data_IF_318737329556
#
_entry.id   IF_318737329556
#
_cell.length_a   1.000
_cell.length_b   1.000
_cell.length_c   1.000
_cell.angle_alpha   90.00
_cell.angle_beta   90.00
_cell.angle_gamma   90.00
#
_symmetry.space_group_name_H-M   'P 1'
#
loop_
_entity.id
_entity.type
_entity.pdbx_description
1 polymer ?
#
# COMPACT_ATOMS: atom_id res chain seq x y z
N UNK A 1 20.28 22.71 2.65
CA UNK A 1 20.96 21.73 3.77
C UNK A 1 19.96 22.31 5.04
N UNK A 2 18.74 21.29 5.45
CA UNK A 2 18.21 21.41 6.27
C UNK A 2 17.90 20.15 6.95
N UNK A 3 18.73 19.65 7.80
CA UNK A 3 19.37 18.59 8.83
C UNK A 3 17.55 18.46 9.45
N UNK A 4 17.11 17.46 9.08
CA UNK A 4 16.16 16.84 10.19
C UNK A 4 16.90 15.70 10.84
N UNK A 5 17.22 16.06 12.34
CA UNK A 5 17.81 15.49 13.20
C UNK A 5 16.74 13.41 13.28
N UNK A 6 16.96 12.63 12.83
CA UNK A 6 16.16 11.15 13.21
C UNK A 6 16.58 11.19 15.07
N UNK A 7 15.77 11.44 15.93
CA UNK A 7 16.04 11.38 17.22
C UNK A 7 15.45 9.89 17.62
N UNK A 8 16.90 9.29 17.76
CA UNK A 8 16.71 7.95 18.08
C UNK A 8 16.54 8.17 19.32
N UNK A 9 15.56 7.92 20.19
CA UNK A 9 15.24 7.27 21.34
C UNK A 9 15.01 5.97 21.37
N UNK A 10 16.88 4.98 21.93
CA UNK A 10 16.53 3.74 22.84
C UNK A 10 16.09 3.58 23.86
N UNK A 11 14.74 3.31 23.98
CA UNK A 11 13.74 2.94 25.03
C UNK A 11 14.43 1.52 25.67
N UNK A 12 14.53 0.89 26.92
CA UNK A 12 15.16 -0.78 27.38
C UNK A 12 14.18 -0.90 26.87
N UNK A 13 14.88 -2.41 26.30
CA UNK A 13 14.17 -3.52 26.08
C UNK A 13 13.12 -4.01 26.44
N UNK A 14 12.34 -4.40 25.71
CA UNK A 14 11.00 -5.27 26.53
C UNK A 14 10.13 -5.60 25.53
N UNK A 15 10.35 -5.72 24.12
CA UNK A 15 9.88 -5.95 22.79
C UNK A 15 10.78 -6.14 21.57
N UNK A 16 10.59 -6.70 20.85
CA UNK A 16 11.99 -6.78 19.93
C UNK A 16 11.11 -6.09 18.34
N UNK A 17 10.34 -4.86 19.31
CA UNK A 17 9.74 -3.65 17.88
C UNK A 17 10.07 -2.42 18.33
N UNK A 18 10.52 -1.87 17.21
CA UNK A 18 10.64 -0.23 17.12
C UNK A 18 9.64 0.67 16.32
N UNK A 19 9.44 1.36 16.61
CA UNK A 19 8.35 2.83 16.42
C UNK A 19 9.21 3.80 15.85
N UNK A 20 9.16 3.79 14.16
CA UNK A 20 9.67 4.67 13.20
C UNK A 20 8.55 5.98 13.15
N UNK A 21 8.29 6.74 13.49
CA UNK A 21 7.94 8.23 13.03
C UNK A 21 8.25 8.93 11.48
N UNK A 22 7.56 8.59 10.33
CA UNK A 22 7.45 9.33 9.11
C UNK A 22 6.14 10.38 8.64
N UNK A 23 6.69 11.34 8.38
CA UNK A 23 5.28 11.93 7.81
C UNK A 23 4.26 12.44 8.85
N UNK A 24 4.39 12.20 10.53
CA UNK A 24 3.46 12.26 11.61
C UNK A 24 3.01 10.87 11.86
N UNK A 25 2.96 9.79 11.37
CA UNK A 25 2.39 8.69 11.54
C UNK A 25 3.76 7.86 12.43
N UNK A 26 3.20 7.04 13.47
CA UNK A 26 3.93 5.86 14.05
C UNK A 26 3.94 4.18 12.83
N UNK A 27 4.88 3.77 12.42
CA UNK A 27 5.08 2.50 11.67
C UNK A 27 5.60 1.55 13.44
N UNK A 28 5.41 0.44 12.95
CA UNK A 28 6.31 -0.48 14.38
C UNK A 28 7.10 -1.58 13.75
N UNK A 29 8.47 -1.46 13.60
CA UNK A 29 9.60 -2.28 13.13
C UNK A 29 9.72 -3.18 14.09
N UNK A 30 9.58 -4.48 14.01
CA UNK A 30 10.25 -5.84 14.67
C UNK A 30 11.21 -6.05 14.53
N UNK A 31 12.39 -5.94 15.31
CA UNK A 31 13.31 -5.81 15.15
C UNK A 31 13.99 -7.66 14.60
N UNK A 32 13.44 -8.14 14.82
CA UNK A 32 14.08 -9.98 15.20
C UNK A 32 13.77 -10.24 13.69
N UNK A 33 13.71 -9.45 12.42
CA UNK A 33 13.79 -10.00 11.14
C UNK A 33 14.28 -8.64 10.03
N UNK A 34 14.99 -7.86 10.69
CA UNK A 34 15.26 -7.27 9.36
C UNK A 34 14.68 -6.59 8.24
N UNK A 35 13.29 -5.40 9.20
CA UNK A 35 12.49 -5.08 8.44
C UNK A 35 12.71 -4.59 6.54
N UNK A 36 13.80 -3.64 7.27
CA UNK A 36 14.33 -2.58 5.79
C UNK A 36 14.20 -3.95 4.41
N UNK A 37 14.01 -5.19 4.64
CA UNK A 37 14.48 -6.20 3.46
C UNK A 37 12.62 -6.66 3.00
N UNK A 38 12.06 -5.82 3.81
CA UNK A 38 10.55 -6.01 3.36
C UNK A 38 10.29 -5.08 2.69
N UNK A 39 10.40 -4.13 3.09
CA UNK A 39 9.73 -2.66 2.52
C UNK A 39 9.81 -2.55 1.03
N UNK A 40 9.48 -1.88 0.30
CA UNK A 40 9.12 -1.50 -1.07
C UNK A 40 10.13 0.72 -1.07
N UNK A 41 11.51 0.52 -1.76
CA UNK A 41 12.11 1.52 -1.07
C UNK A 41 11.51 2.75 -1.68
N UNK A 42 10.51 2.55 -2.91
CA UNK A 42 9.76 3.47 -3.61
C UNK A 42 8.74 4.45 -2.53
N UNK A 43 7.80 3.15 -2.18
CA UNK A 43 6.56 3.30 -1.80
C UNK A 43 6.66 3.59 -0.21
N UNK A 44 7.63 2.88 0.36
CA UNK A 44 7.72 2.36 2.01
C UNK A 44 6.69 1.38 2.50
N UNK A 45 5.41 0.95 1.68
CA UNK A 45 4.82 -0.13 1.85
C UNK A 45 5.57 -1.64 1.37
N UNK A 46 5.47 -2.62 2.12
CA UNK A 46 5.32 -3.70 2.04
C UNK A 46 5.49 -4.15 0.87
N UNK A 47 6.32 -4.72 0.40
CA UNK A 47 7.26 -5.38 -1.29
C UNK A 47 6.75 -7.00 -1.18
N UNK A 48 6.31 -7.51 -2.29
CA UNK A 48 5.95 -8.65 -3.01
C UNK A 48 6.47 -9.56 -2.17
N UNK A 49 7.72 -9.61 -1.65
CA UNK A 49 8.53 -10.64 -0.92
C UNK A 49 7.61 -11.04 0.51
N UNK A 50 7.05 -9.71 1.13
CA UNK A 50 6.35 -9.69 2.29
C UNK A 50 5.63 -10.60 1.99
N UNK A 51 4.35 -10.46 1.45
CA UNK A 51 3.03 -11.41 0.93
C UNK A 51 3.74 -12.82 0.60
N UNK A 52 5.00 -13.25 0.06
CA UNK A 52 5.45 -14.63 -0.22
C UNK A 52 5.80 -15.47 1.09
N UNK A 53 6.55 -14.80 1.96
CA UNK A 53 7.05 -14.83 3.05
C UNK A 53 6.34 -14.84 4.54
N UNK A 54 4.91 -14.11 5.07
CA UNK A 54 3.95 -13.65 5.57
C UNK A 54 2.74 -14.55 4.85
N UNK A 55 2.64 -15.30 4.09
CA UNK A 55 1.55 -15.52 3.48
C UNK A 55 0.38 -16.52 4.99
N UNK A 56 1.26 -17.68 5.89
CA UNK A 56 -0.37 -17.54 7.03
C UNK A 56 -0.66 -16.94 7.79
N UNK A 57 -0.05 -15.68 7.78
CA UNK A 57 -0.51 -14.56 8.39
C UNK A 57 -1.44 -13.77 7.60
N UNK A 58 -1.41 -13.25 6.88
CA UNK A 58 -2.12 -12.80 5.79
C UNK A 58 -3.28 -13.30 5.35
N UNK A 59 -3.22 -15.05 5.23
CA UNK A 59 -4.68 -15.85 4.94
C UNK A 59 -5.52 -15.09 6.33
N UNK A 60 -5.37 -14.16 7.24
CA UNK A 60 -6.45 -14.17 8.17
C UNK A 60 -7.40 -12.93 7.84
N UNK A 61 -6.83 -12.08 6.72
CA UNK A 61 -7.60 -10.98 6.01
C UNK A 61 -8.90 -11.87 5.65
N UNK A 62 -9.82 -10.85 5.60
CA UNK A 62 -11.41 -10.90 6.01
C UNK A 62 -11.52 -10.67 4.18
N UNK A 63 -10.59 -9.66 3.35
CA UNK A 63 -11.01 -8.94 2.29
C UNK A 63 -9.72 -8.93 1.20
N UNK A 64 -9.32 -8.55 0.28
CA UNK A 64 -8.01 -8.06 -0.43
C UNK A 64 -9.26 -7.74 -1.51
N UNK A 65 -8.18 -6.61 -1.97
CA UNK A 65 -8.17 -5.97 -3.42
C UNK A 65 -6.80 -5.82 -3.89
N UNK A 66 -6.76 -5.86 -5.49
CA UNK A 66 -5.80 -5.73 -6.14
C UNK A 66 -5.36 -4.11 -6.99
N UNK A 67 -5.09 -3.26 -7.02
CA UNK A 67 -4.93 -1.98 -7.14
C UNK A 67 -4.10 -1.80 -8.24
N UNK A 68 -4.09 -1.20 -9.49
CA UNK A 68 -3.58 -0.94 -10.73
C UNK A 68 -3.66 0.46 -10.89
N UNK A 69 -2.52 1.41 -10.85
CA UNK A 69 -2.61 2.63 -11.07
C UNK A 69 -2.27 2.72 -13.12
N UNK A 70 -3.77 3.73 -13.23
CA UNK A 70 -4.08 3.41 -15.01
C UNK A 70 -2.68 4.29 -15.34
N UNK A 71 -3.14 3.46 -16.56
CA UNK A 71 -1.77 4.60 -17.62
C UNK A 71 -0.40 4.85 -17.03
N UNK A 72 0.42 4.11 -16.35
CA UNK A 72 1.16 4.36 -15.44
C UNK A 72 2.53 4.50 -15.87
N UNK A 73 2.58 3.76 -17.20
CA UNK A 73 3.93 3.88 -18.44
C UNK A 73 3.81 5.08 -19.15
N UNK A 74 2.37 5.50 -19.61
CA UNK A 74 2.32 6.92 -20.42
C UNK A 74 2.74 7.87 -19.29
N UNK A 75 2.49 7.80 -18.31
CA UNK A 75 2.98 8.49 -17.21
C UNK A 75 4.40 8.94 -16.91
N UNK A 76 5.00 7.55 -17.11
CA UNK A 76 6.74 7.47 -16.63
C UNK A 76 6.97 7.99 -18.19
N UNK A 77 6.78 7.69 -19.39
CA UNK A 77 7.11 8.04 -20.73
C UNK A 77 6.91 9.55 -21.42
N UNK A 78 5.83 10.66 -20.66
CA UNK A 78 5.62 11.50 -20.99
C UNK A 78 6.24 12.82 -19.44
N UNK A 79 6.37 12.04 -18.15
CA UNK A 79 6.85 12.65 -16.97
C UNK A 79 7.95 12.64 -16.38
N UNK A 80 8.69 11.60 -16.99
CA UNK A 80 9.86 10.68 -16.43
C UNK A 80 9.88 9.62 -15.09
N UNK A 81 10.73 9.34 -14.83
CA UNK A 81 10.48 8.04 -13.57
C UNK A 81 10.31 8.98 -12.30
N UNK A 82 10.59 10.08 -12.34
CA UNK A 82 10.63 10.89 -10.85
C UNK A 82 9.61 11.19 -10.62
N UNK A 83 8.47 11.51 -11.39
CA UNK A 83 6.83 11.70 -11.69
C UNK A 83 6.55 10.35 -11.31
N UNK A 84 6.83 9.08 -11.91
CA UNK A 84 5.75 7.89 -11.88
C UNK A 84 6.31 7.67 -10.53
N UNK A 85 7.55 7.63 -9.51
CA UNK A 85 7.74 7.28 -8.33
C UNK A 85 6.91 8.44 -7.37
N UNK A 86 6.53 9.50 -7.79
CA UNK A 86 5.79 10.39 -6.95
C UNK A 86 4.59 9.77 -6.94
N UNK A 87 3.84 9.56 -8.08
CA UNK A 87 2.58 8.77 -7.89
C UNK A 87 2.25 7.75 -7.37
N UNK A 88 3.70 6.63 -7.63
CA UNK A 88 3.52 5.81 -6.72
C UNK A 88 3.38 5.78 -5.25
N UNK A 89 4.39 6.93 -4.66
CA UNK A 89 4.40 7.81 -3.29
C UNK A 89 2.48 7.89 -3.06
N UNK A 90 1.95 8.69 -3.94
CA UNK A 90 0.98 9.46 -3.56
C UNK A 90 -0.27 8.29 -3.51
N UNK A 91 -0.52 7.20 -4.57
CA UNK A 91 -0.97 6.38 -4.55
C UNK A 91 -1.41 5.59 -2.91
N UNK A 92 0.18 4.84 -2.81
CA UNK A 92 0.02 4.29 -1.49
C UNK A 92 -0.11 5.05 -0.14
N UNK A 93 -0.02 6.09 -0.12
CA UNK A 93 0.02 7.18 0.63
C UNK A 93 -1.75 7.41 0.70
N UNK A 94 -2.20 7.49 -0.12
CA UNK A 94 -3.84 7.60 -0.25
C UNK A 94 -4.66 6.86 0.29
N UNK A 95 -4.23 5.68 -0.03
CA UNK A 95 -4.42 4.27 0.43
C UNK A 95 -4.35 3.74 1.84
N UNK A 96 -2.89 3.94 2.48
CA UNK A 96 -3.03 3.97 3.72
C UNK A 96 -3.57 4.99 4.87
N UNK A 97 -4.06 5.99 4.29
CA UNK A 97 -4.76 7.24 4.71
C UNK A 97 -6.47 7.04 4.95
N UNK A 98 -6.52 5.96 4.29
CA UNK A 98 -8.19 5.45 4.02
C UNK A 98 -8.45 3.94 4.67
N UNK A 99 -7.32 3.01 5.16
CA UNK A 99 -7.58 1.94 5.75
C UNK A 99 -6.56 1.80 7.33
N UNK A 100 -7.01 0.80 7.89
CA UNK A 100 -6.66 0.47 9.70
C UNK A 100 -5.30 0.51 9.96
N UNK A 101 -4.69 0.68 10.85
CA UNK A 101 -3.49 -0.31 11.29
C UNK A 101 -2.97 -1.69 10.97
N UNK A 102 -4.41 -2.34 11.46
CA UNK A 102 -4.33 -4.12 11.32
C UNK A 102 -4.13 -4.36 9.68
N UNK A 103 -5.00 -3.67 8.31
CA UNK A 103 -4.58 -3.63 7.13
C UNK A 103 -3.53 -3.83 6.01
N UNK A 104 -3.24 -4.41 5.70
CA UNK A 104 -1.81 -4.27 5.32
C UNK A 104 -1.89 -4.03 3.53
N UNK A 105 -0.53 -2.84 3.03
CA UNK A 105 -0.39 -2.68 1.66
C UNK A 105 0.47 -3.38 1.34
N UNK A 106 0.96 -4.19 0.50
CA UNK A 106 1.94 -4.65 -0.65
C UNK A 106 2.08 -4.26 -1.71
N UNK A 107 3.04 -3.66 -2.41
CA UNK A 107 3.60 -3.14 -3.88
C UNK A 107 3.75 -4.57 -4.40
N UNK A 108 3.30 -4.92 -5.19
CA UNK A 108 3.04 -6.35 -5.52
C UNK A 108 3.60 -6.60 -7.14
N UNK A 109 3.65 -5.15 -8.11
CA UNK A 109 4.58 -5.15 -9.11
C UNK A 109 4.60 -3.79 -8.93
N UNK A 110 5.43 -3.35 -10.83
CA UNK A 110 5.67 -2.10 -10.69
C UNK A 110 4.45 -1.07 -10.51
N UNK A 111 3.43 -1.12 -10.58
CA UNK A 111 2.14 -0.15 -10.57
C UNK A 111 0.85 -1.25 -9.79
N UNK A 112 1.16 -1.92 -9.43
CA UNK A 112 0.63 -3.10 -8.88
C UNK A 112 0.46 -2.77 -7.53
N UNK A 113 -0.68 -2.89 -6.63
CA UNK A 113 -0.62 -3.12 -5.19
C UNK A 113 -1.75 -4.01 -5.00
N UNK A 114 -1.60 -5.16 -3.42
CA UNK A 114 -2.33 -5.83 -3.11
C UNK A 114 -2.77 -5.35 -1.41
N UNK A 115 -3.68 -4.80 -1.33
CA UNK A 115 -4.62 -4.12 0.12
C UNK A 115 -5.47 -5.62 0.40
N UNK A 116 -5.03 -5.95 1.96
CA UNK A 116 -5.32 -6.95 2.49
C UNK A 116 -5.97 -6.51 3.90
N UNK A 117 -7.55 -6.67 4.04
CA UNK A 117 -8.45 -5.74 5.13
C UNK A 117 -8.59 -6.93 6.18
N UNK A 118 -8.22 -7.00 7.38
CA UNK A 118 -8.46 -8.28 8.38
C UNK A 118 -9.58 -7.68 8.98
N UNK A 119 -10.11 -6.26 9.49
CA UNK A 119 -11.41 -6.52 9.83
C UNK A 119 -12.64 -5.31 9.35
N UNK A 120 -13.24 -5.63 8.17
CA UNK A 120 -13.88 -4.73 7.29
C UNK A 120 -15.36 -5.92 7.20
N UNK A 121 -16.36 -4.88 7.51
CA UNK A 121 -17.63 -5.63 7.64
C UNK A 121 -18.20 -5.41 5.70
N UNK A 122 -18.80 -6.96 5.34
CA UNK A 122 -18.76 -7.11 3.98
C UNK A 122 -19.81 -5.93 3.42
N UNK A 123 -20.99 -4.97 4.16
CA UNK A 123 -21.71 -4.25 3.54
C UNK A 123 -20.27 -2.47 3.29
N UNK A 124 -19.71 -2.96 3.89
CA UNK A 124 -18.63 -1.49 4.11
C UNK A 124 -17.49 -1.58 2.54
N UNK A 125 -16.52 -3.01 2.43
CA UNK A 125 -16.42 -3.24 1.65
C UNK A 125 -15.98 -2.59 0.22
N UNK A 126 -17.23 -2.93 -0.50
CA UNK A 126 -17.21 -2.10 -1.51
C UNK A 126 -17.03 -0.29 -1.67
N UNK A 127 -17.67 0.08 -0.41
CA UNK A 127 -17.83 1.71 0.12
C UNK A 127 -16.30 2.01 0.30
N UNK A 128 -15.52 1.37 0.82
CA UNK A 128 -14.32 1.70 1.57
C UNK A 128 -13.07 1.72 0.06
N UNK A 129 -12.90 0.21 -0.62
CA UNK A 129 -12.75 0.97 -2.59
C UNK A 129 -12.79 2.04 -3.24
N UNK A 130 -14.51 2.28 -3.12
CA UNK A 130 -14.86 3.53 -4.11
C UNK A 130 -13.93 4.49 -2.97
N UNK A 131 -13.99 5.07 -2.11
CA UNK A 131 -13.59 5.99 -1.44
C UNK A 131 -12.20 5.64 -1.21
N UNK A 132 -11.31 4.91 -1.62
CA UNK A 132 -9.89 5.06 -1.92
C UNK A 132 -10.02 5.06 -3.76
N UNK A 133 -10.70 4.75 -4.40
CA UNK A 133 -10.41 5.04 -5.80
C UNK A 133 -10.68 6.99 -5.92
N UNK A 134 -11.77 7.29 -4.87
CA UNK A 134 -12.30 8.79 -5.42
C UNK A 134 -11.00 9.41 -5.10
N UNK A 135 -10.46 9.50 -4.01
CA UNK A 135 -9.02 10.23 -3.76
C UNK A 135 -8.66 9.85 -3.83
N UNK A 136 -7.45 8.70 -4.62
CA UNK A 136 -6.48 8.99 -5.84
C UNK A 136 -6.85 10.00 -6.38
N UNK A 137 -7.74 10.12 -7.07
CA UNK A 137 -8.25 11.06 -8.21
C UNK A 137 -8.40 12.33 -7.94
N UNK A 138 -9.06 13.06 -6.74
CA UNK A 138 -9.28 13.85 -6.27
C UNK A 138 -8.24 15.02 -5.23
N UNK A 139 -7.21 13.48 -4.72
CA UNK A 139 -5.88 14.22 -4.05
C UNK A 139 -4.86 14.65 -5.01
N UNK A 140 -4.29 16.02 -5.18
CA UNK A 140 -3.16 16.14 -5.89
C UNK A 140 -1.88 15.89 -5.16
N UNK A 141 -1.08 16.00 -6.54
CA UNK A 141 0.31 15.49 -6.27
C UNK A 141 1.31 16.58 -6.18
N UNK A 142 2.02 17.02 -4.68
CA UNK A 142 2.70 17.61 -4.70
C UNK A 142 4.12 17.74 -5.83
N UNK A 143 4.41 19.16 -6.48
CA UNK A 143 5.11 19.24 -7.22
C UNK A 143 4.84 18.58 -8.85
N UNK A 144 3.63 17.50 -8.81
CA UNK A 144 3.06 17.44 -10.26
C UNK A 144 1.74 17.45 -10.32
N UNK A 145 1.39 19.17 -10.18
CA UNK A 145 -0.15 19.70 -10.24
C UNK A 145 -0.98 19.30 -11.59
N UNK A 146 -0.78 18.85 -12.58
CA UNK A 146 -1.27 18.43 -13.76
C UNK A 146 -1.09 17.14 -13.56
N UNK A 147 -0.48 15.76 -12.87
CA UNK A 147 -0.61 14.67 -12.78
C UNK A 147 -1.67 14.42 -11.65
N UNK A 148 -3.06 13.72 -12.90
CA UNK A 148 -4.30 13.49 -11.78
C UNK A 148 -4.16 11.34 -11.99
N UNK A 149 -3.84 10.82 -11.32
CA UNK A 149 -3.66 9.09 -11.51
C UNK A 149 -5.26 8.94 -11.27
N UNK A 150 -5.67 7.75 -12.01
CA UNK A 150 -7.02 7.25 -11.47
C UNK A 150 -6.13 5.27 -11.05
N UNK A 151 -6.90 4.55 -10.50
CA UNK A 151 -6.95 3.83 -10.22
C UNK A 151 -7.69 2.34 -10.87
N UNK A 152 -7.80 1.44 -11.22
CA UNK A 152 -8.68 0.70 -10.90
C UNK A 152 -8.33 -0.29 -9.60
N UNK A 153 -9.40 -0.98 -9.72
CA UNK A 153 -9.37 -1.47 -8.51
C UNK A 153 -10.23 -3.04 -8.79
N UNK A 154 -10.05 -4.25 -8.15
CA UNK A 154 -10.93 -5.50 -8.28
C UNK A 154 -11.02 -6.11 -6.76
N UNK A 155 -11.99 -6.07 -6.20
CA UNK A 155 -12.05 -6.88 -4.91
C UNK A 155 -13.06 -8.14 -4.93
N UNK A 156 -12.23 -8.73 -3.67
CA UNK A 156 -12.72 -10.13 -3.24
C UNK A 156 -12.72 -10.34 -1.83
N UNK A 157 -14.30 -10.23 -1.24
CA UNK A 157 -14.63 -10.47 0.04
C UNK A 157 -14.82 -12.07 0.28
N UNK A 158 -14.45 -12.37 1.52
CA UNK A 158 -13.29 -13.73 1.86
C UNK A 158 -12.22 -14.52 1.04
N UNK A 159 -10.96 -13.91 1.89
CA UNK A 159 -9.93 -13.72 0.56
C UNK A 159 -9.36 -15.14 0.92
N UNK A 160 -9.53 -16.16 1.25
CA UNK A 160 -9.11 -17.65 1.24
C UNK A 160 -9.71 -18.11 0.03
N UNK A 161 -8.92 -18.81 -0.49
CA UNK A 161 -6.85 -18.92 -0.10
C UNK A 161 -6.14 -17.88 -0.43
N UNK A 162 -5.55 -17.25 -0.21
CA UNK A 162 -4.72 -16.06 -0.30
C UNK A 162 -4.59 -15.98 -2.24
N UNK A 163 -3.79 -16.68 -2.39
CA UNK A 163 -3.27 -16.78 -3.96
C UNK A 163 -4.37 -16.81 -5.14
N UNK A 164 -5.36 -17.59 -4.94
CA UNK A 164 -6.69 -17.44 -5.28
C UNK A 164 -7.68 -16.58 -5.14
N UNK A 165 -7.43 -15.74 -4.12
CA UNK A 165 -8.33 -14.51 -4.22
C UNK A 165 -7.69 -13.53 -4.51
N UNK A 166 -6.25 -13.32 -5.11
CA UNK A 166 -5.25 -12.15 -5.43
C UNK A 166 -5.73 -12.89 -7.18
N UNK A 167 -5.66 -13.69 -7.40
CA UNK A 167 -6.20 -14.34 -9.16
C UNK A 167 -7.29 -13.87 -9.59
N UNK A 168 -8.36 -13.83 -8.42
CA UNK A 168 -9.97 -13.73 -8.73
C UNK A 168 -10.22 -11.84 -8.89
N UNK A 169 -9.35 -11.50 -7.48
CA UNK A 169 -9.42 -9.53 -7.76
C UNK A 169 -8.97 -9.56 -8.97
N UNK A 170 -7.52 -9.48 -9.40
CA UNK A 170 -7.02 -8.98 -10.21
C UNK A 170 -7.92 -9.25 -12.12
N UNK A 171 -8.41 -10.88 -11.86
CA UNK A 171 -9.62 -10.61 -13.18
C UNK A 171 -10.53 -9.73 -12.90
N UNK A 172 -11.41 -9.21 -12.07
CA UNK A 172 -12.16 -8.54 -11.40
C UNK A 172 -11.99 -6.90 -11.54
N UNK A 173 -10.74 -6.68 -11.55
CA UNK A 173 -9.56 -5.28 -11.88
C UNK A 173 -9.70 -5.15 -13.11
N UNK A 174 -9.77 -6.13 -14.04
CA UNK A 174 -9.34 -6.03 -15.66
C UNK A 174 -10.79 -5.85 -16.37
N UNK A 175 -12.13 -5.85 -15.67
CA UNK A 175 -13.21 -5.41 -16.28
C UNK A 175 -13.72 -4.36 -15.60
N UNK A 176 -13.37 -3.90 -15.06
CA UNK A 176 -13.43 -2.12 -14.02
C UNK A 176 -13.09 -1.04 -15.23
#
# INVERSE_FOLDING_TARGET
>A
VDGRECVLELGSRLSDSVWVTSGGRQFRLDASHGEDFYLDPVTGTYGRRYLEDQQPELEKAEALAVIDIDNFKEINDEYGHLAGDAVLRHVANVILARVNTADTLVRYGGDEFVLLLSHIPAEKFRSTLERIRGAVYTTGIPQYENIHPTVSIGGVYQAHPLLEAIRRADKLMYWA
#
